data_IF_141558952934
#
_entry.id   IF_141558952934
#
_cell.length_a   1.000
_cell.length_b   1.000
_cell.length_c   1.000
_cell.angle_alpha   90.00
_cell.angle_beta   90.00
_cell.angle_gamma   90.00
#
_symmetry.space_group_name_H-M   'P 1'
#
loop_
_entity.id
_entity.type
_entity.pdbx_description
1 polymer ?
#
# COMPACT_ATOMS: atom_id res chain seq x y z
N UNK A 1 6.44 12.67 22.07
CA UNK A 1 6.95 12.59 20.82
C UNK A 1 6.03 12.31 19.47
N UNK A 2 5.97 13.02 18.78
CA UNK A 2 5.00 12.59 17.33
C UNK A 2 5.97 12.34 16.57
N UNK A 3 6.27 11.06 16.10
CA UNK A 3 6.97 11.06 15.09
C UNK A 3 6.56 11.72 13.34
N UNK A 4 7.26 12.46 13.13
CA UNK A 4 7.15 13.63 11.80
C UNK A 4 7.72 12.75 10.56
N UNK A 5 7.99 11.58 10.48
CA UNK A 5 8.63 10.68 9.45
C UNK A 5 7.79 9.83 8.42
N UNK A 6 6.34 9.90 9.11
CA UNK A 6 5.55 8.94 8.54
C UNK A 6 4.38 9.51 7.71
N UNK A 7 4.16 10.78 7.25
CA UNK A 7 3.48 11.06 6.17
C UNK A 7 3.12 10.81 5.20
N UNK A 8 2.22 9.77 5.25
CA UNK A 8 1.85 9.20 3.46
C UNK A 8 0.96 10.74 2.86
N UNK A 9 1.24 10.98 1.70
CA UNK A 9 1.09 12.30 1.23
C UNK A 9 -0.83 11.49 0.57
N UNK A 10 -1.57 12.21 0.02
CA UNK A 10 -2.93 12.23 -0.34
C UNK A 10 -2.24 11.56 -2.08
N UNK A 11 -1.04 12.11 -3.02
CA UNK A 11 -0.70 11.61 -4.28
C UNK A 11 -0.51 9.71 -4.05
N UNK A 12 0.41 9.48 -2.97
CA UNK A 12 0.78 8.46 -2.24
C UNK A 12 -0.17 7.43 -2.08
N UNK A 13 -1.45 7.83 -1.37
CA UNK A 13 -2.30 7.06 -1.09
C UNK A 13 -3.31 6.86 -2.06
N UNK A 14 -3.71 7.81 -3.05
CA UNK A 14 -4.53 7.44 -4.17
C UNK A 14 -3.51 6.49 -4.85
N UNK A 15 -2.56 6.17 -5.16
CA UNK A 15 -1.83 5.30 -5.89
C UNK A 15 -1.68 4.14 -5.19
N UNK A 16 -1.90 4.05 -3.59
CA UNK A 16 -2.10 2.81 -3.08
C UNK A 16 -3.58 2.22 -3.25
N UNK A 17 -4.27 2.96 -2.64
CA UNK A 17 -6.04 2.52 -3.05
C UNK A 17 -6.21 2.38 -4.46
N UNK A 18 -6.17 3.03 -5.32
CA UNK A 18 -5.95 2.62 -7.03
C UNK A 18 -5.65 1.09 -7.30
N UNK A 19 -3.94 1.24 -7.11
CA UNK A 19 -3.42 -0.08 -7.23
C UNK A 19 -3.82 -1.09 -6.64
N UNK A 20 -4.75 -1.56 -5.55
CA UNK A 20 -5.34 -2.25 -4.42
C UNK A 20 -6.83 -2.34 -5.20
N UNK A 21 -7.83 -1.55 -5.55
CA UNK A 21 -9.24 -1.78 -6.11
C UNK A 21 -8.84 -2.10 -7.23
N UNK A 22 -7.85 -1.61 -8.69
CA UNK A 22 -8.10 -2.24 -9.69
C UNK A 22 -7.82 -3.95 -9.61
N UNK A 23 -7.09 -4.15 -9.06
CA UNK A 23 -6.61 -5.20 -8.85
C UNK A 23 -6.93 -6.52 -7.62
N UNK A 24 -8.54 -6.00 -7.55
CA UNK A 24 -9.03 -6.33 -6.09
C UNK A 24 -9.11 -8.03 -6.44
N UNK A 25 -10.09 -8.27 -7.43
CA UNK A 25 -10.16 -9.71 -7.64
C UNK A 25 -9.22 -10.64 -7.84
N UNK A 26 -8.34 -10.10 -8.50
CA UNK A 26 -7.01 -11.19 -8.60
C UNK A 26 -6.24 -11.13 -7.31
N UNK A 27 -6.02 -10.01 -6.30
CA UNK A 27 -5.90 -10.04 -4.62
C UNK A 27 -6.30 -11.15 -4.22
N UNK A 28 -7.34 -11.18 -4.57
CA UNK A 28 -8.53 -12.22 -3.78
C UNK A 28 -8.13 -14.03 -4.11
N UNK A 29 -7.87 -13.88 -5.25
CA UNK A 29 -7.47 -15.55 -5.83
C UNK A 29 -5.67 -15.83 -5.35
N UNK A 30 -4.97 -14.47 -5.27
CA UNK A 30 -3.55 -15.04 -4.84
C UNK A 30 -3.58 -15.81 -3.39
N UNK A 31 -2.36 -16.65 -3.78
CA UNK A 31 -2.51 -17.94 -2.39
C UNK A 31 -0.92 -17.42 -1.66
N UNK A 32 -0.75 -17.62 -0.55
CA UNK A 32 0.36 -17.67 0.50
C UNK A 32 1.34 -16.84 -0.09
N UNK A 33 2.55 -16.73 -0.27
CA UNK A 33 3.37 -15.63 -0.96
C UNK A 33 3.29 -14.91 -1.94
N UNK A 34 2.25 -14.60 -2.51
CA UNK A 34 1.82 -14.22 -3.90
C UNK A 34 1.50 -12.96 -3.43
N UNK A 35 0.03 -12.59 -2.40
CA UNK A 35 0.02 -11.70 -1.54
C UNK A 35 1.07 -10.67 -0.96
N UNK A 36 2.39 -11.59 -0.73
CA UNK A 36 3.48 -10.89 -0.36
C UNK A 36 3.89 -9.74 -1.30
N UNK A 37 3.99 -10.31 -2.53
CA UNK A 37 4.92 -9.59 -3.49
C UNK A 37 4.20 -8.80 -4.15
N UNK A 38 2.65 -8.72 -4.03
CA UNK A 38 1.58 -7.91 -4.56
C UNK A 38 1.92 -6.50 -3.47
N UNK A 39 1.90 -7.08 -2.64
CA UNK A 39 2.23 -5.14 -1.36
C UNK A 39 3.19 -4.89 -2.05
N UNK A 40 4.37 -6.16 -2.03
CA UNK A 40 5.94 -5.58 -2.72
C UNK A 40 5.23 -4.74 -4.27
N UNK A 41 5.12 -5.27 -4.71
CA UNK A 41 4.63 -4.55 -6.06
C UNK A 41 4.10 -2.92 -5.98
N UNK A 42 3.19 -2.63 -5.18
CA UNK A 42 2.59 -1.40 -4.63
C UNK A 42 3.40 -0.68 -4.42
N UNK A 43 4.47 -1.24 -3.04
CA UNK A 43 5.61 -0.11 -2.70
C UNK A 43 6.71 -0.07 -3.50
N UNK A 44 7.24 -0.72 -4.32
CA UNK A 44 7.88 -0.44 -5.52
C UNK A 44 7.11 0.69 -6.55
N UNK A 45 5.81 0.45 -6.57
CA UNK A 45 5.17 1.72 -8.04
C UNK A 45 5.84 3.01 -6.97
N UNK A 46 5.09 2.85 -5.74
CA UNK A 46 5.26 4.27 -4.70
C UNK A 46 6.83 5.11 -4.77
N UNK A 47 7.53 3.81 -4.53
CA UNK A 47 8.92 4.42 -4.48
C UNK A 47 9.45 4.85 -5.73
N UNK A 48 9.17 3.99 -6.92
CA UNK A 48 9.95 4.77 -7.67
C UNK A 48 8.92 6.23 -8.16
N UNK A 49 7.74 6.15 -8.14
CA UNK A 49 7.23 7.89 -7.84
C UNK A 49 7.85 9.10 -7.48
N UNK A 50 7.71 8.15 -5.92
CA UNK A 50 7.95 9.52 -4.83
C UNK A 50 8.84 9.94 -4.27
N UNK A 51 10.16 8.72 -4.69
CA UNK A 51 11.42 8.59 -4.21
C UNK A 51 11.56 8.05 -2.62
N UNK A 52 10.07 7.28 -2.26
CA UNK A 52 10.41 7.43 -1.18
C UNK A 52 11.10 5.50 -1.16
N UNK A 53 11.10 4.92 0.14
CA UNK A 53 11.29 3.42 1.13
C UNK A 53 10.50 2.69 1.55
N UNK A 54 9.03 2.09 1.01
CA UNK A 54 8.24 2.11 1.59
C UNK A 54 8.43 0.42 1.02
N UNK A 55 8.43 -0.72 2.37
CA UNK A 55 8.00 -1.70 1.95
C UNK A 55 6.75 -2.53 2.05
N UNK A 56 6.66 -3.37 1.41
CA UNK A 56 5.30 -4.40 0.92
C UNK A 56 4.42 -4.37 2.42
N UNK A 57 4.77 -4.88 3.16
CA UNK A 57 4.31 -4.45 4.45
C UNK A 57 3.72 -3.39 5.60
N UNK A 58 4.52 -2.04 4.96
CA UNK A 58 4.27 -1.00 5.57
C UNK A 58 2.75 -0.40 4.61
N UNK A 59 3.03 -0.65 3.34
CA UNK A 59 1.47 -0.61 2.40
C UNK A 59 0.48 -1.40 2.77
N UNK A 60 0.64 -2.80 3.49
CA UNK A 60 -0.76 -3.85 3.76
C UNK A 60 -0.82 -2.84 4.68
N UNK A 61 -0.62 -2.80 5.68
CA UNK A 61 -0.83 -1.83 7.44
C UNK A 61 -1.32 -0.58 6.99
N UNK A 62 -0.61 0.09 6.06
CA UNK A 62 -1.55 1.40 5.86
C UNK A 62 -2.87 1.22 5.45
N UNK A 63 -3.22 0.31 3.93
CA UNK A 63 -4.24 0.25 3.22
C UNK A 63 -5.29 -0.74 4.46
N UNK A 64 -5.01 -1.12 5.45
CA UNK A 64 -6.02 -1.90 5.90
C UNK A 64 -5.98 -0.93 7.16
N UNK A 65 -5.21 0.03 7.61
CA UNK A 65 -5.54 0.82 8.42
C UNK A 65 -6.07 2.50 7.51
N UNK A 66 -6.57 2.63 6.23
CA UNK A 66 -7.32 3.20 5.49
C UNK A 66 -9.07 2.45 5.80
N UNK A 67 -8.74 1.31 5.50
CA UNK A 67 -10.07 0.61 5.97
C UNK A 67 -11.05 0.23 7.24
N UNK A 68 -9.93 0.69 8.46
CA UNK A 68 -10.68 1.07 9.69
C UNK A 68 -11.28 2.12 10.12
N UNK A 69 -11.16 3.41 9.36
CA UNK A 69 -10.95 4.34 9.20
C UNK A 69 -12.04 4.58 8.33
N UNK A 70 -12.26 4.24 7.50
CA UNK A 70 -13.44 4.41 6.92
C UNK A 70 -14.63 3.22 7.35
N UNK A 71 -15.15 4.24 7.64
CA UNK A 71 -17.01 3.57 8.55
C UNK A 71 -17.73 4.02 7.59
#
# INVERSE_FOLDING_TARGET
>A
MINLSSIWTDAQLHVLIDYRKDNNNEYHELVCNQKGMFWKGIASKINIEFGTSYTGQQCKEKFNGLLRDYK
#
